data_IF_961209797051
#
_entry.id   IF_961209797051
#
_cell.length_a   1.000
_cell.length_b   1.000
_cell.length_c   1.000
_cell.angle_alpha   90.00
_cell.angle_beta   90.00
_cell.angle_gamma   90.00
#
_symmetry.space_group_name_H-M   'P 1'
#
loop_
_entity.id
_entity.type
_entity.pdbx_description
1 polymer ?
#
# COMPACT_ATOMS: atom_id res chain seq x y z
N UNK A 1 -11.98 10.74 18.26
CA UNK A 1 -12.77 10.40 17.17
C UNK A 1 -12.87 9.41 16.87
N UNK A 2 -14.00 8.84 16.87
CA UNK A 2 -14.31 7.21 16.31
C UNK A 2 -14.52 6.75 14.83
N UNK A 3 -14.72 8.48 14.36
CA UNK A 3 -14.73 8.15 12.50
C UNK A 3 -13.33 7.52 11.60
N UNK A 4 -12.02 7.74 13.01
CA UNK A 4 -10.89 7.46 12.20
C UNK A 4 -10.64 6.00 12.19
N UNK A 5 -11.01 5.21 13.12
CA UNK A 5 -11.20 3.81 13.38
C UNK A 5 -12.15 2.98 12.12
N UNK A 6 -13.35 3.58 12.04
CA UNK A 6 -14.32 3.16 10.90
C UNK A 6 -13.34 3.19 9.59
N UNK A 7 -12.44 4.77 9.35
CA UNK A 7 -11.97 5.00 8.14
C UNK A 7 -11.08 3.64 7.73
N UNK A 8 -10.38 3.25 8.94
CA UNK A 8 -9.16 2.25 8.43
C UNK A 8 -9.62 1.13 8.12
N UNK A 9 -10.92 0.58 8.58
CA UNK A 9 -11.21 -0.64 7.69
C UNK A 9 -11.73 -0.29 6.49
N UNK A 10 -11.94 0.79 6.05
CA UNK A 10 -12.32 1.29 4.15
C UNK A 10 -11.07 1.10 3.38
N UNK A 11 -9.67 1.29 4.28
CA UNK A 11 -8.47 1.09 3.63
C UNK A 11 -8.48 -0.15 3.18
N UNK A 12 -8.56 -1.12 4.36
CA UNK A 12 -8.04 -2.87 3.96
C UNK A 12 -9.15 -3.27 2.69
N UNK A 13 -10.07 -3.05 3.17
CA UNK A 13 -11.36 -3.75 1.99
C UNK A 13 -10.93 -3.06 0.67
N UNK A 14 -10.52 -1.87 0.47
CA UNK A 14 -9.94 -1.29 -1.10
C UNK A 14 -9.37 -1.84 -1.35
N UNK A 15 -8.00 -2.57 -0.63
CA UNK A 15 -7.02 -2.96 -0.72
C UNK A 15 -7.18 -4.42 -0.99
N UNK A 16 -8.24 -5.18 -0.72
CA UNK A 16 -8.74 -6.57 -0.75
C UNK A 16 -9.51 -6.61 -1.75
N UNK A 17 -10.44 -5.32 -2.06
CA UNK A 17 -11.37 -5.40 -3.53
C UNK A 17 -10.75 -5.41 -4.84
N UNK A 18 -9.66 -5.48 -4.47
CA UNK A 18 -8.77 -4.21 -5.73
C UNK A 18 -8.99 -2.83 -6.30
N UNK A 19 -10.08 -2.10 -5.41
CA UNK A 19 -10.23 -1.16 -5.48
C UNK A 19 -9.30 0.29 -5.21
N UNK A 20 -8.72 0.81 -6.72
CA UNK A 20 -8.10 1.54 -6.85
C UNK A 20 -7.75 2.61 -6.36
N UNK A 21 -9.44 3.78 -6.82
CA UNK A 21 -9.79 4.75 -6.63
C UNK A 21 -10.08 4.44 -4.97
N UNK A 22 -10.85 3.70 -4.32
CA UNK A 22 -10.83 3.69 -2.95
C UNK A 22 -9.34 3.37 -2.13
N UNK A 23 -9.28 2.64 -2.43
CA UNK A 23 -7.02 3.15 -1.87
C UNK A 23 -6.46 4.43 -2.28
N UNK A 24 -6.27 5.07 -3.16
CA UNK A 24 -6.00 6.16 -3.92
C UNK A 24 -6.43 7.40 -2.63
N UNK A 25 -7.91 7.62 -2.47
CA UNK A 25 -8.50 8.47 -2.13
C UNK A 25 -8.14 8.30 -0.59
N UNK A 26 -7.36 7.49 -0.05
CA UNK A 26 -6.55 8.23 1.56
C UNK A 26 -5.65 8.36 1.32
N UNK A 27 -5.05 9.26 -0.02
CA UNK A 27 -3.68 9.94 0.33
C UNK A 27 -4.02 11.20 0.02
N UNK A 28 -3.09 12.46 0.74
CA UNK A 28 -2.99 13.47 0.02
C UNK A 28 -2.47 14.24 -1.29
N UNK A 29 -2.74 14.93 -1.81
CA UNK A 29 -2.49 15.27 -3.02
C UNK A 29 -0.86 15.49 -3.11
N UNK A 30 -0.33 15.32 -2.29
CA UNK A 30 1.35 15.87 -2.52
C UNK A 30 1.81 14.74 -1.44
N UNK A 31 1.19 13.73 -1.41
CA UNK A 31 1.94 12.87 -1.09
C UNK A 31 2.92 12.02 -1.72
N UNK A 32 3.98 11.71 -0.46
CA UNK A 32 5.32 10.37 -1.16
C UNK A 32 4.62 9.30 -0.64
N UNK A 33 4.85 8.21 -2.03
CA UNK A 33 4.75 6.65 -1.75
C UNK A 33 6.74 6.13 -2.29
N UNK A 34 7.19 6.02 -1.12
CA UNK A 34 8.32 5.13 -1.17
C UNK A 34 8.47 3.30 -0.97
N UNK A 35 9.03 2.47 -2.45
CA UNK A 35 8.84 1.10 -2.19
C UNK A 35 10.59 0.24 -2.29
N UNK A 36 10.97 -0.33 -1.69
CA UNK A 36 11.75 -1.10 -1.79
C UNK A 36 11.43 -1.95 -1.57
N UNK A 37 12.83 -2.76 -2.25
CA UNK A 37 12.91 -4.10 -2.70
C UNK A 37 13.85 -4.67 -3.05
N UNK A 38 14.22 -5.88 -3.92
CA UNK A 38 15.21 -6.22 -4.15
C UNK A 38 15.87 -5.50 -4.97
N UNK A 39 14.92 -5.39 -6.40
CA UNK A 39 15.37 -4.82 -7.14
C UNK A 39 15.63 -2.79 -7.16
N UNK A 40 14.89 -2.58 -5.59
CA UNK A 40 14.91 -1.00 -5.45
C UNK A 40 15.41 -1.07 -3.84
N UNK A 41 16.59 -0.99 -3.88
CA UNK A 41 17.60 -0.85 -2.64
C UNK A 41 17.48 0.00 -1.90
N UNK A 42 17.78 0.19 -0.68
CA UNK A 42 17.24 1.29 -0.21
C UNK A 42 18.94 2.77 -0.79
N UNK A 43 19.53 2.44 -1.68
CA UNK A 43 20.46 3.45 -2.22
C UNK A 43 19.61 4.23 -3.72
N UNK A 44 19.13 3.12 -3.81
CA UNK A 44 17.48 3.56 -5.53
C UNK A 44 16.26 2.80 -5.37
N UNK A 45 15.64 3.61 -4.30
CA UNK A 45 14.32 2.99 -3.95
C UNK A 45 13.75 3.77 -5.08
N UNK A 46 12.39 2.81 -4.90
CA UNK A 46 11.32 3.48 -6.17
C UNK A 46 10.27 4.84 -5.10
N UNK A 47 9.87 5.58 -6.33
CA UNK A 47 9.24 6.70 -5.44
C UNK A 47 8.15 7.32 -6.30
N UNK A 48 7.33 7.46 -5.66
CA UNK A 48 5.57 8.20 -6.78
C UNK A 48 5.74 9.26 -5.43
N UNK A 49 5.67 10.27 -6.78
CA UNK A 49 5.03 11.34 -6.10
C UNK A 49 3.60 12.19 -6.19
N UNK A 50 2.92 12.59 -5.28
CA UNK A 50 1.57 12.97 -5.74
C UNK A 50 0.74 11.54 -6.09
N UNK A 51 -0.69 12.28 -5.74
CA UNK A 51 -1.75 11.63 -6.00
C UNK A 51 -1.98 10.62 -7.63
N UNK A 52 -1.59 12.18 -8.81
CA UNK A 52 -1.38 11.07 -10.00
C UNK A 52 -0.67 9.89 -10.00
N UNK A 53 0.62 10.16 -9.91
CA UNK A 53 1.81 8.97 -9.51
C UNK A 53 1.16 7.82 -8.94
N UNK A 54 0.95 8.13 -7.79
CA UNK A 54 0.44 7.12 -6.50
C UNK A 54 -0.71 6.24 -7.10
N UNK A 55 -2.00 6.98 -8.00
CA UNK A 55 -3.15 6.48 -8.49
C UNK A 55 -2.92 5.98 -9.41
N UNK A 56 -1.56 5.95 -10.64
CA UNK A 56 -1.47 5.25 -11.24
C UNK A 56 -0.69 4.03 -10.57
N UNK A 57 0.13 4.30 -10.09
CA UNK A 57 0.70 2.95 -9.29
C UNK A 57 -0.07 1.60 -8.93
N UNK A 58 -1.80 2.29 -8.08
CA UNK A 58 -2.45 1.18 -7.76
C UNK A 58 -3.21 1.09 -8.82
N UNK A 59 -3.76 1.58 -9.83
CA UNK A 59 -4.44 1.29 -11.12
C UNK A 59 -3.64 0.20 -11.58
N UNK A 60 -2.01 -0.17 -11.67
CA UNK A 60 -1.82 -0.94 -12.02
C UNK A 60 -1.92 -2.37 -11.42
N UNK A 61 -1.54 -1.86 -10.11
CA UNK A 61 -1.43 -3.59 -9.02
C UNK A 61 -2.81 -3.78 -8.67
N UNK A 62 -3.82 -2.46 -8.83
CA UNK A 62 -5.59 -3.66 -8.85
C UNK A 62 -5.78 -3.94 -10.08
N UNK A 63 -5.22 -3.79 -11.10
CA UNK A 63 -5.88 -4.40 -12.50
C UNK A 63 -5.24 -5.87 -12.71
N UNK A 64 -4.37 -6.12 -11.81
CA UNK A 64 -3.22 -7.39 -12.18
C UNK A 64 -4.57 -8.58 -11.19
N UNK A 65 -4.72 -9.93 -11.52
CA UNK A 65 -5.38 -10.82 -11.35
C UNK A 65 -4.82 -11.30 -10.43
N UNK A 66 -4.37 -10.67 -8.95
CA UNK A 66 -4.12 -11.29 -8.11
C UNK A 66 -4.97 -10.98 -6.31
N UNK A 67 -4.64 -11.86 -5.46
CA UNK A 67 -5.34 -11.48 -4.52
C UNK A 67 -4.89 -11.14 -3.63
N UNK A 68 -5.43 -9.83 -2.67
CA UNK A 68 -4.91 -9.36 -1.60
C UNK A 68 -5.55 -9.22 -0.20
N UNK A 69 -4.21 -9.42 0.92
CA UNK A 69 -4.51 -10.16 1.99
C UNK A 69 -4.48 -8.49 2.89
N UNK A 70 -4.83 -7.77 3.78
CA UNK A 70 -4.64 -6.91 4.90
C UNK A 70 -4.31 -7.78 6.19
N UNK A 71 -3.60 -7.59 6.72
CA UNK A 71 -3.39 -8.26 8.51
C UNK A 71 -2.52 -7.27 9.26
N UNK A 72 -2.67 -6.98 10.51
CA UNK A 72 -2.22 -6.51 11.53
C UNK A 72 -2.26 -5.02 11.39
N UNK A 73 -3.27 -4.63 11.05
CA UNK A 73 -3.42 -3.12 10.78
C UNK A 73 -3.73 -2.40 11.73
N UNK A 74 -2.87 -1.54 12.01
CA UNK A 74 -3.10 -0.60 13.31
C UNK A 74 -3.07 1.21 12.72
N UNK A 75 -3.69 1.96 13.77
CA UNK A 75 -3.53 2.81 13.02
C UNK A 75 -3.82 3.80 14.38
N UNK A 76 -3.24 5.49 14.34
CA UNK A 76 -3.36 6.16 15.38
C UNK A 76 -3.97 7.25 14.50
N UNK A 77 -4.09 8.17 14.91
CA UNK A 77 -4.47 10.08 14.62
C UNK A 77 -3.19 10.31 13.42
N UNK A 78 -1.87 9.99 13.86
CA UNK A 78 -0.89 10.21 13.44
C UNK A 78 -0.15 8.90 12.19
N UNK A 79 -0.44 8.21 12.34
CA UNK A 79 -0.58 7.15 11.52
C UNK A 79 -1.02 5.60 11.09
N UNK A 80 -0.49 5.24 10.46
CA UNK A 80 -0.93 3.32 10.60
C UNK A 80 0.23 2.68 9.53
N UNK A 81 -0.27 1.38 9.71
CA UNK A 81 0.85 0.10 9.67
C UNK A 81 0.09 -0.98 9.15
N UNK A 82 0.43 -2.03 8.50
CA UNK A 82 0.04 -3.40 8.47
C UNK A 82 0.69 -3.88 7.52
N UNK A 83 0.49 -5.30 7.49
CA UNK A 83 1.18 -5.89 6.60
C UNK A 83 0.40 -6.66 5.41
N UNK A 84 0.97 -6.37 4.14
CA UNK A 84 0.14 -7.02 3.33
C UNK A 84 0.38 -8.12 2.06
N UNK A 85 -0.44 -9.46 2.21
CA UNK A 85 0.37 -10.45 1.23
C UNK A 85 -0.95 -10.64 0.09
N UNK A 86 0.14 -10.45 -0.80
CA UNK A 86 -0.67 -10.83 -2.12
C UNK A 86 -0.05 -12.35 -2.64
N UNK A 87 -1.02 -12.85 -3.75
CA UNK A 87 -0.46 -13.72 -4.14
C UNK A 87 -1.28 -13.51 -5.80
N UNK A 88 -0.31 -14.16 -6.87
CA UNK A 88 -0.74 -14.43 -8.15
C UNK A 88 -1.22 -15.30 -8.37
N UNK A 89 -2.02 -15.81 -9.74
CA UNK A 89 -2.81 -16.91 -10.20
C UNK A 89 -1.33 -18.35 -9.90
N UNK A 90 -0.35 -17.92 -10.25
CA UNK A 90 0.53 -18.82 -10.63
C UNK A 90 1.22 -19.26 -9.13
N UNK A 91 1.13 -19.27 -8.18
CA UNK A 91 1.17 -19.08 -6.75
C UNK A 91 2.14 -18.21 -6.59
N UNK A 92 3.15 -17.64 -6.96
CA UNK A 92 3.68 -16.90 -6.50
C UNK A 92 3.53 -15.85 -5.32
N UNK A 93 3.68 -15.25 -4.16
CA UNK A 93 3.07 -14.67 -3.37
C UNK A 93 4.64 -13.49 -3.09
N UNK A 94 3.59 -12.49 -2.61
CA UNK A 94 4.45 -11.02 -2.24
C UNK A 94 4.29 -10.93 -1.11
N UNK A 95 5.13 -10.15 -0.02
CA UNK A 95 4.55 -9.55 1.34
C UNK A 95 5.37 -8.63 1.29
N UNK A 96 4.22 -7.77 1.94
CA UNK A 96 4.59 -5.92 1.92
C UNK A 96 4.28 -5.43 3.12
N UNK A 97 5.25 -5.06 3.79
CA UNK A 97 4.87 -4.24 5.00
C UNK A 97 4.82 -2.77 5.04
N UNK A 98 4.01 -2.00 5.43
CA UNK A 98 3.99 -0.56 4.82
C UNK A 98 3.74 -0.08 6.15
N UNK A 99 4.47 1.24 6.51
CA UNK A 99 3.76 1.96 7.20
C UNK A 99 3.89 3.71 6.94
N UNK A 100 2.93 4.06 7.38
CA UNK A 100 2.58 5.68 6.52
C UNK A 100 2.06 6.68 8.05
N UNK A 101 2.24 8.05 7.48
CA UNK A 101 2.16 9.11 7.92
C UNK A 101 0.83 9.49 7.94
N UNK A 102 0.29 9.98 8.44
CA UNK A 102 -1.22 10.93 8.46
C UNK A 102 -1.08 12.08 8.70
N UNK A 103 -1.85 13.04 7.95
CA UNK A 103 -1.88 14.49 8.32
C UNK A 103 -3.49 15.06 8.07
N UNK A 104 -4.46 14.85 9.28
CA UNK A 104 -5.81 15.34 8.80
C UNK A 104 -6.67 14.02 8.18
N UNK A 105 -6.12 12.90 8.13
CA UNK A 105 -6.95 11.84 8.27
C UNK A 105 -6.50 11.20 6.73
N UNK A 106 -5.44 11.81 5.85
CA UNK A 106 -4.63 11.64 4.12
C UNK A 106 -3.56 11.08 4.71
N UNK A 107 -3.33 9.89 3.92
CA UNK A 107 -1.61 10.10 3.92
C UNK A 107 -1.03 10.99 3.30
N UNK A 108 0.08 11.13 4.17
CA UNK A 108 1.28 12.13 3.21
C UNK A 108 2.66 11.36 2.95
N UNK A 109 2.83 10.26 3.77
CA UNK A 109 4.07 9.93 3.39
C UNK A 109 3.86 8.37 3.57
N UNK A 110 4.23 7.64 2.77
CA UNK A 110 4.39 6.19 3.33
C UNK A 110 5.79 5.52 2.81
N UNK A 111 5.97 4.15 3.45
CA UNK A 111 7.61 3.22 3.04
C UNK A 111 7.07 1.89 2.93
N UNK A 112 7.04 1.40 1.88
CA UNK A 112 6.49 -0.29 1.96
C UNK A 112 7.99 -0.75 1.68
N UNK A 113 8.06 -2.41 1.99
CA UNK A 113 9.00 -2.94 1.76
C UNK A 113 8.44 -4.12 1.51
N UNK A 114 8.82 -4.61 0.30
CA UNK A 114 8.54 -6.08 -0.03
C UNK A 114 9.30 -7.06 -0.32
N UNK A 115 8.92 -8.42 -0.47
CA UNK A 115 9.65 -9.01 -0.26
C UNK A 115 8.94 -10.38 -1.49
N UNK A 116 9.25 -11.09 -2.28
CA UNK A 116 8.92 -11.81 -3.53
C UNK A 116 9.74 -13.12 -3.26
N UNK A 117 8.47 -14.06 -3.78
CA UNK A 117 8.78 -15.16 -3.90
C UNK A 117 10.10 -15.35 -4.80
N UNK A 118 11.12 -16.29 -4.82
CA UNK A 118 12.37 -16.41 -5.34
C UNK A 118 12.21 -16.89 -6.42
N UNK A 119 12.91 -16.00 -7.71
CA UNK A 119 12.27 -16.55 -9.37
C UNK A 119 13.28 -18.06 -9.46
N UNK A 120 12.53 -18.72 -10.27
CA UNK A 120 13.01 -19.96 -10.38
C UNK A 120 12.85 -21.18 -9.53
N UNK A 121 11.71 -20.58 -8.07
CA UNK A 121 12.13 -21.52 -7.26
C UNK A 121 10.73 -22.23 -7.64
#
# INVERSE_FOLDING_TARGET
MTTVISNITSLKDAIESRNAEGVSAWYADNAVLTILDRDNPPAAPTTYRGLEEIGAYYRDICGRNMEHSVEDLVSTDGGLGYTQRCRYPDGSRVVCVTVARLVDGKITRQTAVQVWDASGS
#
